data_IF_771180580614
#
_entry.id   IF_771180580614
#
_cell.length_a   1.000
_cell.length_b   1.000
_cell.length_c   1.000
_cell.angle_alpha   90.00
_cell.angle_beta   90.00
_cell.angle_gamma   90.00
#
_symmetry.space_group_name_H-M   'P 1'
#
loop_
_entity.id
_entity.type
_entity.pdbx_description
1 polymer ?
#
# COMPACT_ATOMS: atom_id res chain seq x y z
N UNK A 1 39.28 -22.32 20.71
CA UNK A 1 37.75 -21.49 20.71
C UNK A 1 36.92 -23.15 21.05
N UNK A 2 35.71 -23.21 22.13
CA UNK A 2 35.36 -24.39 21.88
C UNK A 2 34.13 -24.22 20.47
N UNK A 3 34.00 -25.82 20.08
CA UNK A 3 33.07 -25.86 18.55
C UNK A 3 31.73 -25.42 18.85
N UNK A 4 30.83 -25.49 19.89
CA UNK A 4 29.84 -24.85 20.74
C UNK A 4 29.48 -23.49 19.95
N UNK A 5 30.26 -22.77 20.52
CA UNK A 5 30.47 -21.07 20.52
C UNK A 5 30.07 -20.69 19.03
N UNK A 6 31.35 -21.24 18.36
CA UNK A 6 31.51 -20.84 16.70
C UNK A 6 30.28 -21.49 15.93
N UNK A 7 29.68 -22.77 16.09
CA UNK A 7 28.67 -23.17 15.60
C UNK A 7 27.07 -22.31 15.83
N UNK A 8 27.27 -21.57 17.24
CA UNK A 8 25.90 -20.65 17.68
C UNK A 8 25.97 -19.22 17.04
N UNK A 9 27.21 -19.03 16.60
CA UNK A 9 27.62 -17.86 16.23
C UNK A 9 27.13 -17.76 14.72
N UNK A 10 27.48 -18.71 13.59
CA UNK A 10 27.16 -19.32 12.85
C UNK A 10 25.58 -19.09 12.48
N UNK A 11 25.35 -19.87 13.15
CA UNK A 11 23.49 -19.81 13.37
C UNK A 11 23.06 -18.63 13.55
N UNK A 12 23.45 -17.96 13.98
CA UNK A 12 22.92 -16.52 14.39
C UNK A 12 23.02 -15.91 13.05
N UNK A 13 24.59 -15.57 12.62
CA UNK A 13 24.25 -14.93 11.37
C UNK A 13 23.71 -15.00 10.13
N UNK A 14 23.44 -17.03 10.02
CA UNK A 14 22.71 -16.58 8.91
C UNK A 14 21.17 -16.69 8.76
N UNK A 15 20.81 -16.06 10.76
CA UNK A 15 19.02 -15.90 10.57
C UNK A 15 19.46 -14.58 10.94
N UNK A 16 20.67 -13.73 10.72
CA UNK A 16 20.64 -12.21 10.45
C UNK A 16 20.18 -12.02 9.01
N UNK A 17 21.32 -12.40 8.44
CA UNK A 17 21.29 -12.43 6.78
C UNK A 17 19.87 -12.65 6.39
N UNK A 18 19.01 -14.04 7.00
CA UNK A 18 17.56 -14.31 6.64
C UNK A 18 16.55 -13.12 6.62
N UNK A 19 16.81 -12.76 8.11
CA UNK A 19 16.18 -11.42 8.60
C UNK A 19 16.26 -10.18 7.69
N UNK A 20 17.16 -9.87 7.54
CA UNK A 20 18.01 -8.55 6.28
C UNK A 20 17.18 -8.98 5.03
N UNK A 21 17.31 -9.79 4.22
CA UNK A 21 16.53 -10.35 2.88
C UNK A 21 15.13 -10.43 2.68
N UNK A 22 14.47 -10.74 4.25
CA UNK A 22 12.96 -10.28 4.63
C UNK A 22 12.52 -9.22 4.33
N UNK A 23 13.29 -8.43 5.24
CA UNK A 23 12.83 -6.95 5.82
C UNK A 23 13.05 -5.96 4.58
N UNK A 24 13.94 -6.32 3.67
CA UNK A 24 14.36 -5.81 2.01
C UNK A 24 13.29 -5.53 1.07
N UNK A 25 12.57 -7.50 1.49
CA UNK A 25 11.75 -7.85 0.54
C UNK A 25 10.18 -6.98 1.07
N UNK A 26 10.17 -7.08 2.28
CA UNK A 26 8.94 -6.18 2.67
C UNK A 26 9.01 -5.09 2.70
N UNK A 27 10.04 -4.01 2.57
CA UNK A 27 10.06 -2.64 2.35
C UNK A 27 9.97 -2.36 0.55
N UNK A 28 10.39 -2.96 -0.17
CA UNK A 28 9.85 -3.23 -1.65
C UNK A 28 8.36 -3.44 -1.96
N UNK A 29 7.43 -4.43 -1.57
CA UNK A 29 6.57 -4.97 -1.39
C UNK A 29 5.42 -3.72 -0.81
N UNK A 30 5.85 -3.12 0.36
CA UNK A 30 5.09 -2.25 0.79
C UNK A 30 4.72 -0.78 -0.18
N UNK A 31 6.09 -0.18 -0.88
CA UNK A 31 5.84 1.00 -1.57
C UNK A 31 5.21 0.11 -2.79
N UNK A 32 5.40 -0.44 -2.99
CA UNK A 32 4.41 -1.09 -4.33
C UNK A 32 3.23 -1.39 -4.26
N UNK A 33 2.96 -2.08 -2.97
CA UNK A 33 1.35 -2.15 -2.23
C UNK A 33 0.60 -0.84 -2.07
N UNK A 34 1.37 0.22 -1.39
CA UNK A 34 1.05 1.64 -1.23
C UNK A 34 0.28 2.22 -2.47
N UNK A 35 1.30 2.70 -3.70
CA UNK A 35 1.06 2.83 -5.00
C UNK A 35 -0.12 2.60 -5.57
N UNK A 36 -0.54 0.98 -5.68
CA UNK A 36 -1.62 -0.09 -5.99
C UNK A 36 -2.79 0.60 -4.85
N UNK A 37 -2.62 0.45 -4.01
CA UNK A 37 -3.91 0.83 -3.02
C UNK A 37 -4.66 2.49 -3.52
N UNK A 38 -3.39 3.29 -3.24
CA UNK A 38 -3.68 4.66 -3.50
C UNK A 38 -4.25 4.86 -5.24
N UNK A 39 -3.94 4.01 -6.10
CA UNK A 39 -4.72 4.20 -7.49
C UNK A 39 -5.75 3.14 -7.68
N UNK A 40 -6.16 1.89 -7.10
CA UNK A 40 -7.16 1.61 -7.22
C UNK A 40 -8.01 1.52 -5.91
N UNK A 41 -8.07 2.04 -4.97
CA UNK A 41 -8.96 2.30 -3.87
C UNK A 41 -9.08 3.57 -3.28
N UNK A 42 -7.59 4.51 -3.30
CA UNK A 42 -7.73 6.20 -2.71
C UNK A 42 -8.00 6.98 -4.14
N UNK A 43 -7.59 6.95 -5.43
CA UNK A 43 -7.96 7.69 -6.25
C UNK A 43 -9.61 7.58 -6.66
N UNK A 44 -10.13 6.51 -7.01
CA UNK A 44 -11.33 6.32 -7.04
C UNK A 44 -12.88 6.55 -6.40
N UNK A 45 -11.90 6.76 -4.47
CA UNK A 45 -12.63 7.09 -3.72
C UNK A 45 -12.68 8.67 -3.87
N UNK A 46 -11.78 9.39 -4.26
CA UNK A 46 -11.30 10.76 -4.25
C UNK A 46 -12.62 11.17 -5.39
N UNK A 47 -12.48 10.77 -6.53
CA UNK A 47 -13.31 10.71 -7.82
C UNK A 47 -14.32 10.96 -7.52
N UNK A 48 -15.63 9.43 -6.57
CA UNK A 48 -16.42 9.60 -6.59
C UNK A 48 -17.09 10.73 -5.83
N UNK A 49 -16.31 11.22 -4.70
CA UNK A 49 -16.58 12.70 -3.94
C UNK A 49 -17.11 13.56 -4.76
N UNK A 50 -15.77 14.06 -5.68
CA UNK A 50 -16.15 15.18 -6.57
C UNK A 50 -17.37 14.86 -7.37
N UNK A 51 -17.20 13.80 -8.37
CA UNK A 51 -18.30 13.33 -9.28
C UNK A 51 -19.94 13.40 -8.79
N UNK A 52 -20.26 12.31 -8.02
CA UNK A 52 -21.22 12.90 -7.30
C UNK A 52 -21.97 13.81 -6.90
N UNK A 53 -21.98 14.83 -6.07
CA UNK A 53 -22.07 15.99 -6.15
C UNK A 53 -22.29 17.08 -7.82
N UNK A 54 -20.97 16.61 -8.77
CA UNK A 54 -21.04 17.27 -10.01
C UNK A 54 -22.49 16.58 -10.43
N UNK A 55 -22.47 15.41 -10.53
CA UNK A 55 -23.39 14.56 -11.19
C UNK A 55 -25.11 15.08 -10.62
N UNK A 56 -25.11 15.07 -9.24
CA UNK A 56 -26.54 15.25 -8.96
C UNK A 56 -26.47 17.26 -9.42
N UNK A 57 -25.81 17.71 -9.25
CA UNK A 57 -25.91 19.34 -9.13
C UNK A 57 -26.24 19.79 -11.01
N UNK A 58 -25.71 18.84 -12.15
CA UNK A 58 -26.18 18.90 -12.98
C UNK A 58 -27.71 18.32 -13.33
N UNK A 59 -28.40 17.32 -12.85
CA UNK A 59 -30.12 17.07 -13.01
C UNK A 59 -30.77 17.93 -12.56
N UNK A 60 -30.23 18.81 -11.31
CA UNK A 60 -30.81 19.43 -11.03
C UNK A 60 -31.22 20.68 -11.38
N UNK A 61 -29.91 21.33 -11.89
CA UNK A 61 -30.32 22.19 -13.36
C UNK A 61 -30.89 22.38 -14.02
N UNK A 62 -30.92 21.00 -14.93
CA UNK A 62 -31.88 20.37 -15.84
C UNK A 62 -33.56 20.30 -15.59
N UNK A 63 -33.29 19.97 -14.28
CA UNK A 63 -35.03 19.68 -13.51
C UNK A 63 -35.33 21.39 -13.61
N UNK A 64 -34.54 22.74 -13.12
CA UNK A 64 -35.36 23.64 -11.99
C UNK A 64 -35.17 24.32 -13.86
N UNK A 65 -35.04 24.03 -15.00
CA UNK A 65 -34.84 24.58 -16.61
C UNK A 65 -36.39 24.19 -16.96
N UNK A 66 -37.16 23.13 -16.48
CA UNK A 66 -38.18 22.45 -16.86
C UNK A 66 -39.53 22.96 -16.25
N UNK A 67 -39.33 23.89 -15.01
CA UNK A 67 -40.52 24.18 -14.44
C UNK A 67 -40.50 25.75 -14.65
#
# INVERSE_FOLDING_TARGET
>A
MEPNLEQQLKAQAEKIDAIYVSVEKTRKYFLVVMWVTIAMVVLPALGLLIAIPAFINSYMSQFDGLL
#
